data_IF_739825282739
#
_entry.id   IF_739825282739
#
_cell.length_a   1.000
_cell.length_b   1.000
_cell.length_c   1.000
_cell.angle_alpha   90.00
_cell.angle_beta   90.00
_cell.angle_gamma   90.00
#
_symmetry.space_group_name_H-M   'P 1'
#
loop_
_entity.id
_entity.type
_entity.pdbx_description
1 polymer ?
#
# COMPACT_ATOMS: atom_id res chain seq x y z
N UNK A 1 13.76 1.68 -18.10
CA UNK A 1 14.46 1.74 -16.57
C UNK A 1 14.45 2.77 -16.07
N UNK A 2 12.66 3.93 -15.78
CA UNK A 2 12.92 4.62 -15.95
C UNK A 2 13.43 5.90 -15.26
N UNK A 3 13.87 4.92 -13.60
CA UNK A 3 14.67 5.70 -12.81
C UNK A 3 16.54 6.09 -13.57
N UNK A 4 17.11 5.02 -13.77
CA UNK A 4 18.40 4.98 -14.55
C UNK A 4 18.47 5.88 -15.37
N UNK A 5 17.04 6.25 -16.56
CA UNK A 5 17.34 7.10 -17.73
C UNK A 5 17.04 8.61 -17.77
N UNK A 6 16.66 8.95 -15.55
CA UNK A 6 16.83 10.16 -15.43
C UNK A 6 18.01 9.88 -14.57
N UNK A 7 18.76 9.32 -14.06
CA UNK A 7 20.07 9.51 -13.17
C UNK A 7 20.24 8.66 -12.01
N UNK A 8 19.38 8.30 -11.42
CA UNK A 8 18.85 8.20 -10.09
C UNK A 8 19.22 6.29 -10.28
N UNK A 9 19.22 6.35 -8.71
CA UNK A 9 19.60 4.95 -8.25
C UNK A 9 18.66 4.44 -7.00
N UNK A 10 18.12 3.46 -7.02
CA UNK A 10 16.91 2.82 -6.07
C UNK A 10 17.83 1.97 -5.06
N UNK A 11 17.66 2.06 -4.30
CA UNK A 11 17.64 1.00 -2.76
C UNK A 11 16.47 0.56 -2.55
N UNK A 12 16.62 -0.87 -2.38
CA UNK A 12 15.38 -1.57 -2.32
C UNK A 12 15.53 -2.12 -0.47
N UNK A 13 14.94 -1.47 0.48
CA UNK A 13 14.92 -2.47 1.72
C UNK A 13 13.31 -3.04 2.26
N UNK A 14 13.47 -4.21 2.30
CA UNK A 14 12.45 -4.95 3.17
C UNK A 14 12.22 -4.40 4.50
N UNK A 15 11.00 -4.06 5.01
CA UNK A 15 10.69 -4.17 6.17
C UNK A 15 9.53 -4.67 6.80
N UNK A 16 10.35 -5.87 7.91
CA UNK A 16 8.98 -6.43 8.09
C UNK A 16 8.92 -7.37 9.90
N UNK A 17 9.93 -6.59 10.54
CA UNK A 17 9.90 -6.55 11.60
C UNK A 17 10.37 -4.98 12.30
N UNK A 18 10.09 -4.91 13.77
CA UNK A 18 10.74 -3.53 14.11
C UNK A 18 11.83 -2.93 14.06
N UNK A 19 12.75 -4.53 14.31
CA UNK A 19 14.38 -4.39 14.03
C UNK A 19 14.61 -3.71 12.47
N UNK A 20 14.19 -4.49 11.02
CA UNK A 20 14.44 -4.33 10.26
C UNK A 20 14.11 -2.27 10.16
N UNK A 21 12.39 -1.56 10.54
CA UNK A 21 12.29 -0.76 11.04
C UNK A 21 13.01 0.69 11.28
N UNK A 22 14.04 -0.32 12.34
CA UNK A 22 15.09 0.71 13.10
C UNK A 22 16.44 0.97 12.10
N UNK A 23 16.63 -0.35 11.32
CA UNK A 23 17.56 0.11 10.67
C UNK A 23 17.70 1.13 9.02
N UNK A 24 15.62 0.80 8.68
CA UNK A 24 16.01 1.79 7.71
C UNK A 24 15.55 3.22 8.34
N UNK A 25 15.20 3.38 9.42
CA UNK A 25 14.94 4.63 10.25
C UNK A 25 16.09 5.31 10.36
N UNK A 26 17.47 4.54 10.36
CA UNK A 26 18.80 5.29 11.01
C UNK A 26 19.44 5.94 9.11
N UNK A 27 18.90 4.56 8.46
CA UNK A 27 18.96 5.28 7.04
C UNK A 27 18.78 6.37 6.89
N UNK A 28 17.48 6.53 7.30
CA UNK A 28 16.39 8.01 6.99
C UNK A 28 17.27 8.90 7.27
N UNK A 29 17.53 9.10 8.69
CA UNK A 29 18.27 9.71 9.93
C UNK A 29 19.77 10.42 9.09
N UNK A 30 20.33 9.35 8.39
CA UNK A 30 21.70 9.71 7.76
C UNK A 30 21.59 9.99 6.16
N UNK A 31 20.49 10.67 6.08
CA UNK A 31 19.72 11.70 4.69
C UNK A 31 20.30 11.46 3.47
N UNK A 32 21.21 10.28 3.43
CA UNK A 32 21.68 9.36 2.10
C UNK A 32 20.81 9.26 0.67
N UNK A 33 19.52 9.60 0.79
CA UNK A 33 18.78 9.67 0.01
C UNK A 33 17.93 10.80 -0.50
N UNK A 34 17.34 10.91 -2.11
CA UNK A 34 17.07 12.64 -2.06
C UNK A 34 15.26 12.02 -2.32
N UNK A 35 15.04 10.44 -2.04
CA UNK A 35 13.23 10.37 -2.70
C UNK A 35 13.01 9.33 -1.76
N UNK A 36 11.63 9.37 -0.79
CA UNK A 36 11.07 7.78 -0.44
C UNK A 36 10.26 7.30 -1.30
N UNK A 37 10.15 5.97 -1.83
CA UNK A 37 8.37 5.30 -1.89
C UNK A 37 8.71 4.17 -0.99
N UNK A 38 7.18 4.42 0.27
CA UNK A 38 6.60 3.65 0.73
C UNK A 38 5.62 2.76 0.20
N UNK A 39 5.65 1.48 0.04
CA UNK A 39 5.23 0.35 -0.44
C UNK A 39 4.46 -0.21 0.63
N UNK A 40 3.17 -0.78 0.60
CA UNK A 40 2.46 -1.83 1.36
C UNK A 40 2.61 -1.42 2.72
N UNK A 41 2.14 -0.64 2.90
CA UNK A 41 2.15 0.31 4.73
C UNK A 41 0.69 -0.28 5.20
N UNK A 42 1.35 0.21 6.36
CA UNK A 42 0.18 -0.06 7.42
C UNK A 42 -0.36 1.40 7.75
N UNK A 43 -1.55 1.59 8.19
CA UNK A 43 -1.98 2.83 9.20
C UNK A 43 -1.45 3.22 10.18
N UNK A 44 -0.52 2.65 10.63
CA UNK A 44 0.88 3.25 11.62
C UNK A 44 2.24 2.77 11.53
N UNK A 45 2.19 2.99 10.24
CA UNK A 45 3.53 2.01 9.69
C UNK A 45 4.48 3.32 9.98
N UNK A 46 5.27 3.47 11.24
CA UNK A 46 6.51 4.12 12.07
C UNK A 46 7.23 4.72 11.60
N UNK A 47 7.56 4.40 9.84
CA UNK A 47 8.57 5.35 9.06
C UNK A 47 8.12 6.25 8.54
N UNK A 48 6.58 6.55 8.18
CA UNK A 48 5.96 7.56 7.82
C UNK A 48 6.12 8.69 8.39
N UNK A 49 6.23 9.07 10.33
CA UNK A 49 6.44 9.59 10.63
C UNK A 49 7.80 10.23 10.44
N UNK A 50 8.57 9.23 10.21
CA UNK A 50 10.37 9.70 10.60
C UNK A 50 10.13 10.41 8.68
N UNK A 51 10.10 9.70 7.71
CA UNK A 51 10.23 10.34 6.16
C UNK A 51 9.51 11.53 6.19
N UNK A 52 8.02 11.61 7.14
CA UNK A 52 7.56 13.47 6.85
C UNK A 52 7.95 14.17 7.68
N UNK A 53 8.81 14.03 8.98
CA UNK A 53 9.86 14.69 9.11
C UNK A 53 11.31 15.02 8.69
N UNK A 54 11.42 14.49 7.34
CA UNK A 54 12.33 14.81 6.36
C UNK A 54 11.92 16.01 5.22
N UNK A 55 12.90 16.87 4.96
CA UNK A 55 12.14 17.51 4.08
C UNK A 55 12.42 16.68 2.11
N UNK A 56 12.36 15.59 1.81
CA UNK A 56 12.62 14.81 0.74
C UNK A 56 11.11 14.67 0.26
N UNK A 57 10.48 14.18 -1.51
CA UNK A 57 9.69 14.31 -1.59
C UNK A 57 9.42 12.82 -1.10
N UNK A 58 8.15 12.26 -0.76
CA UNK A 58 7.87 11.09 -0.02
C UNK A 58 6.35 10.48 -1.28
N UNK A 59 5.97 9.71 -1.82
CA UNK A 59 5.09 9.01 -2.34
C UNK A 59 4.59 7.59 -1.98
N UNK A 60 3.66 7.28 -2.11
CA UNK A 60 3.13 5.77 -1.74
C UNK A 60 2.52 4.98 -2.66
N UNK A 61 3.04 3.72 -2.76
CA UNK A 61 2.81 2.85 -3.77
C UNK A 61 1.42 1.83 -3.04
N UNK A 62 0.81 2.45 -2.01
CA UNK A 62 -0.74 1.61 -1.73
C UNK A 62 -1.90 2.53 -1.46
N UNK A 63 -2.75 2.45 -0.35
CA UNK A 63 -4.05 3.05 -0.40
C UNK A 63 -3.54 4.32 0.21
N UNK A 64 -4.21 5.57 -0.25
CA UNK A 64 -4.01 6.58 0.29
C UNK A 64 -3.83 6.51 1.98
N UNK A 65 -2.63 7.10 3.04
CA UNK A 65 -2.19 7.12 3.80
C UNK A 65 -3.85 8.68 4.60
N UNK A 66 -3.73 7.89 6.01
CA UNK A 66 -5.32 8.82 6.29
C UNK A 66 -4.60 10.07 6.81
N UNK A 67 -5.87 11.22 6.33
CA UNK A 67 -4.91 12.68 6.77
C UNK A 67 -3.95 13.01 6.80
N UNK A 68 -3.12 12.74 5.18
CA UNK A 68 -1.90 13.16 4.73
C UNK A 68 -2.46 13.76 3.17
N UNK A 69 -1.35 14.84 2.54
CA UNK A 69 -1.60 14.98 1.56
C UNK A 69 -0.39 14.20 1.18
N UNK A 70 0.00 13.16 1.07
CA UNK A 70 1.10 12.52 0.33
C UNK A 70 1.13 12.19 -0.70
N UNK A 71 1.16 12.10 -1.88
CA UNK A 71 0.28 11.38 -3.30
C UNK A 71 1.07 9.91 -3.59
N UNK A 72 0.18 9.16 -3.85
CA UNK A 72 -0.39 8.17 -3.71
C UNK A 72 -0.62 6.91 -5.00
N UNK A 73 -0.51 6.53 -5.26
CA UNK A 73 -0.87 5.45 -6.26
C UNK A 73 -0.84 3.77 -5.77
N UNK A 74 -2.30 3.58 -6.18
CA UNK A 74 -3.08 2.20 -5.83
C UNK A 74 -3.75 2.28 -6.79
N UNK A 75 -4.01 0.18 -6.66
CA UNK A 75 -5.27 -0.14 -7.63
C UNK A 75 -6.47 0.26 -6.96
N UNK A 76 -7.71 -0.07 -8.00
CA UNK A 76 -8.61 0.58 -7.22
C UNK A 76 -9.24 -1.24 -6.59
N UNK A 77 -9.05 -1.17 -5.81
CA UNK A 77 -8.80 -2.57 -4.44
C UNK A 77 -10.67 -2.73 -4.66
N UNK A 78 -11.45 -1.98 -4.55
CA UNK A 78 -13.13 -2.01 -4.14
C UNK A 78 -13.55 -2.57 -5.84
N UNK A 79 -13.50 -1.61 -6.48
CA UNK A 79 -14.13 -1.49 -8.14
C UNK A 79 -13.62 -3.50 -8.74
N UNK A 80 -12.04 -3.45 -8.34
CA UNK A 80 -11.67 -4.68 -8.83
C UNK A 80 -11.78 -6.34 -8.39
N UNK A 81 -12.08 -5.89 -6.84
CA UNK A 81 -12.55 -7.19 -5.77
C UNK A 81 -14.63 -6.98 -6.32
N UNK A 82 -15.15 -6.12 -6.47
CA UNK A 82 -16.49 -6.00 -7.38
C UNK A 82 -16.46 -6.74 -8.41
N UNK A 83 -15.82 -6.45 -9.17
CA UNK A 83 -15.73 -7.10 -10.43
C UNK A 83 -15.75 -8.43 -10.72
N UNK A 84 -14.27 -8.99 -9.87
CA UNK A 84 -14.75 -10.27 -10.08
C UNK A 84 -15.96 -11.27 -8.95
N UNK A 85 -15.89 -10.67 -7.86
CA UNK A 85 -17.31 -10.67 -7.15
C UNK A 85 -18.35 -11.20 -8.51
N UNK A 86 -19.03 -9.70 -9.12
CA UNK A 86 -19.94 -9.86 -10.10
C UNK A 86 -20.17 -11.33 -10.61
N UNK A 87 -19.05 -10.96 -11.73
CA UNK A 87 -18.15 -12.32 -12.45
C UNK A 87 -18.68 -13.46 -12.50
N UNK A 88 -18.32 -13.83 -10.74
CA UNK A 88 -18.63 -15.34 -10.64
C UNK A 88 -19.66 -15.04 -10.16
N UNK A 89 -20.75 -14.83 -9.52
CA UNK A 89 -22.21 -14.85 -9.55
C UNK A 89 -22.99 -14.66 -10.52
N UNK A 90 -22.82 -14.23 -11.71
CA UNK A 90 -23.10 -14.15 -13.17
C UNK A 90 -22.84 -15.51 -13.84
N UNK A 91 -22.07 -16.32 -12.90
CA UNK A 91 -22.14 -17.66 -13.65
C UNK A 91 -22.60 -18.57 -12.68
N UNK A 92 -23.05 -18.61 -11.90
CA UNK A 92 -24.61 -18.77 -10.85
C UNK A 92 -23.77 -19.75 -9.71
N UNK A 93 -22.69 -19.26 -9.34
CA UNK A 93 -22.06 -19.19 -7.76
C UNK A 93 -22.97 -18.49 -7.12
N UNK A 94 -23.45 -19.41 -5.91
CA UNK A 94 -24.70 -18.65 -4.50
C UNK A 94 -23.50 -18.53 -3.31
N UNK A 95 -22.53 -19.52 -3.68
CA UNK A 95 -21.12 -19.67 -2.02
C UNK A 95 -20.64 -19.16 -1.84
N UNK A 96 -19.97 -18.17 -2.05
CA UNK A 96 -18.48 -17.17 -2.51
C UNK A 96 -18.04 -16.86 -0.68
N UNK A 97 -16.60 -16.93 -0.88
CA UNK A 97 -15.48 -16.99 0.66
C UNK A 97 -14.65 -16.03 0.12
N UNK A 98 -14.72 -15.25 0.88
CA UNK A 98 -13.34 -14.30 0.83
C UNK A 98 -12.03 -14.80 1.47
N UNK A 99 -10.93 -14.86 1.15
CA UNK A 99 -9.94 -14.97 2.26
C UNK A 99 -9.15 -13.71 1.63
N UNK A 100 -9.09 -13.18 2.90
CA UNK A 100 -8.70 -11.64 2.82
C UNK A 100 -7.48 -11.24 3.66
N UNK A 101 -6.79 -10.26 3.51
CA UNK A 101 -5.31 -10.19 4.02
C UNK A 101 -5.30 -9.70 5.83
N UNK A 102 -4.53 -9.63 6.21
CA UNK A 102 -4.73 -9.66 7.50
C UNK A 102 -5.49 -8.27 8.15
N UNK A 103 -6.28 -8.05 9.11
CA UNK A 103 -7.04 -7.07 9.28
C UNK A 103 -6.55 -5.63 9.73
N UNK A 104 -5.24 -5.05 10.36
CA UNK A 104 -4.53 -4.08 10.06
C UNK A 104 -3.77 -3.77 8.49
N UNK A 105 -3.94 -4.25 7.75
CA UNK A 105 -3.63 -3.97 6.29
C UNK A 105 -4.94 -2.82 5.17
N UNK A 106 -4.45 -1.81 5.23
CA UNK A 106 -5.72 -0.85 4.37
C UNK A 106 -6.44 -1.28 3.79
N UNK A 107 -5.84 -2.41 2.60
CA UNK A 107 -6.40 -2.74 1.52
C UNK A 107 -7.39 -4.17 2.05
N UNK A 108 -7.12 -4.53 3.01
CA UNK A 108 -7.71 -5.82 3.45
C UNK A 108 -9.72 -5.00 3.52
N UNK A 109 -9.94 -4.14 3.98
CA UNK A 109 -11.36 -3.50 4.05
C UNK A 109 -11.94 -2.99 2.90
N UNK A 110 -11.09 -2.76 1.81
CA UNK A 110 -11.37 -2.48 0.55
C UNK A 110 -12.04 -3.33 -0.55
N UNK A 111 -11.05 -4.15 -0.25
CA UNK A 111 -11.38 -5.54 -1.19
C UNK A 111 -12.73 -6.34 -0.64
N UNK A 112 -12.53 -6.39 0.50
CA UNK A 112 -14.00 -7.10 1.36
C UNK A 112 -15.21 -6.03 1.53
N UNK A 113 -15.50 -5.35 1.09
CA UNK A 113 -16.59 -3.92 1.03
C UNK A 113 -16.41 -4.34 -0.80
N UNK A 114 -15.77 -4.40 -1.79
CA UNK A 114 -15.85 -4.76 -3.32
C UNK A 114 -16.55 -6.35 -3.36
N UNK A 115 -15.62 -7.17 -2.60
CA UNK A 115 -16.86 -8.08 -2.24
C UNK A 115 -18.18 -8.12 -2.20
N UNK A 116 -18.47 -7.79 -0.65
CA UNK A 116 -19.81 -7.48 -0.31
C UNK A 116 -20.32 -6.93 -1.55
N UNK A 117 -20.50 -5.93 -1.95
CA UNK A 117 -21.02 -4.86 -3.19
C UNK A 117 -20.82 -5.98 -4.66
N UNK A 118 -20.14 -6.90 -5.19
CA UNK A 118 -20.65 -7.45 -6.29
C UNK A 118 -21.22 -8.83 -5.85
N UNK A 119 -21.40 -9.36 -4.95
CA UNK A 119 -22.04 -10.36 -3.76
C UNK A 119 -23.78 -10.39 -3.68
N UNK A 120 -23.87 -8.63 -4.20
CA UNK A 120 -25.46 -8.20 -4.08
C UNK A 120 -26.12 -8.31 -5.40
N UNK A 121 -27.04 -8.96 -5.66
CA UNK A 121 -27.66 -9.17 -6.27
C UNK A 121 -28.71 -7.77 -6.63
#
# INVERSE_FOLDING_TARGET
LRLSEHGYQMLLAVVDSPRSAERVGSLIAGGSFNAAILVAMSNDDPLITRLMATNIPLVTASTPFPGSDIPSVDTDNVGGSRAITARLVATGRSKLVAIGGPSWAPVTPLRLDGFYQGAKN
#
